data_IF_931601574261
#
_entry.id   IF_931601574261
#
_cell.length_a   1.000
_cell.length_b   1.000
_cell.length_c   1.000
_cell.angle_alpha   90.00
_cell.angle_beta   90.00
_cell.angle_gamma   90.00
#
_symmetry.space_group_name_H-M   'P 1'
#
loop_
_entity.id
_entity.type
_entity.pdbx_description
1 polymer ?
#
# COMPACT_ATOMS: atom_id res chain seq x y z
N UNK A 1 26.03 -1.65 -29.93
CA UNK A 1 25.42 -0.83 -30.49
C UNK A 1 24.33 -0.62 -29.45
N UNK A 2 24.15 0.78 -29.00
CA UNK A 2 22.87 1.48 -28.45
C UNK A 2 21.77 1.21 -29.38
N UNK A 3 21.29 0.02 -29.37
CA UNK A 3 19.56 0.27 -29.43
C UNK A 3 18.80 1.31 -29.26
N UNK A 4 19.04 3.02 -28.85
CA UNK A 4 17.82 4.01 -28.63
C UNK A 4 16.50 3.10 -29.18
N UNK A 5 16.19 2.79 -27.84
CA UNK A 5 15.04 2.63 -28.10
C UNK A 5 13.71 3.77 -28.45
N UNK A 6 12.81 3.40 -29.29
CA UNK A 6 11.87 4.44 -29.88
C UNK A 6 11.31 5.29 -28.69
N UNK A 7 11.16 7.00 -29.07
CA UNK A 7 11.09 7.30 -27.97
C UNK A 7 9.01 7.39 -27.57
N UNK A 8 9.12 7.06 -26.19
CA UNK A 8 7.56 7.12 -25.83
C UNK A 8 7.33 8.49 -25.34
N UNK A 9 5.89 8.37 -25.01
CA UNK A 9 5.18 9.38 -24.36
C UNK A 9 5.81 9.56 -22.55
N UNK A 10 5.82 8.46 -21.85
CA UNK A 10 6.16 8.28 -20.50
C UNK A 10 6.52 7.17 -20.60
N UNK A 11 8.23 7.52 -19.53
CA UNK A 11 9.07 6.25 -18.84
C UNK A 11 8.84 6.01 -17.49
N UNK A 12 8.35 5.14 -17.23
CA UNK A 12 7.78 4.73 -15.24
C UNK A 12 9.00 3.74 -15.41
N UNK A 13 9.50 4.30 -14.05
CA UNK A 13 10.98 4.34 -13.55
C UNK A 13 10.18 3.11 -11.65
N UNK A 14 10.22 1.63 -12.02
CA UNK A 14 9.64 0.62 -10.86
C UNK A 14 8.15 -0.12 -11.43
N UNK A 15 8.51 -1.36 -11.46
CA UNK A 15 7.48 -2.34 -12.05
C UNK A 15 6.48 -3.05 -11.05
N UNK A 16 6.62 -1.82 -9.51
CA UNK A 16 5.41 -2.62 -8.63
C UNK A 16 3.81 -2.02 -8.90
N UNK A 17 2.92 -1.77 -7.72
CA UNK A 17 1.04 -1.57 -7.87
C UNK A 17 1.35 -0.14 -8.59
N UNK A 18 1.88 0.99 -7.48
CA UNK A 18 2.22 2.19 -8.33
C UNK A 18 2.24 2.20 -9.82
N UNK A 19 3.66 1.67 -10.36
CA UNK A 19 4.08 2.08 -11.29
C UNK A 19 2.99 1.30 -12.53
N UNK A 20 2.67 -0.29 -11.99
CA UNK A 20 1.37 -0.77 -13.27
C UNK A 20 0.16 0.40 -13.52
N UNK A 21 0.10 0.77 -12.25
CA UNK A 21 -1.01 1.09 -11.92
C UNK A 21 -0.90 2.98 -12.88
N UNK A 22 -0.13 3.27 -12.49
CA UNK A 22 0.40 4.53 -13.62
C UNK A 22 0.80 4.07 -14.99
N UNK A 23 1.05 3.11 -15.43
CA UNK A 23 1.19 2.82 -16.58
C UNK A 23 -0.06 2.16 -17.51
N UNK A 24 -0.77 1.46 -16.52
CA UNK A 24 -1.87 1.56 -17.23
C UNK A 24 -3.08 2.35 -17.53
N UNK A 25 -3.25 3.03 -16.47
CA UNK A 25 -4.23 4.71 -16.27
C UNK A 25 -3.75 5.23 -17.64
N UNK A 26 -2.55 5.66 -17.43
CA UNK A 26 -1.88 6.51 -18.81
C UNK A 26 -2.59 5.92 -19.93
N UNK A 27 -1.33 4.35 -20.29
CA UNK A 27 -2.12 3.88 -21.44
C UNK A 27 -3.23 3.90 -21.76
N UNK A 28 -3.87 3.52 -21.02
CA UNK A 28 -5.70 3.67 -21.35
C UNK A 28 -6.08 5.63 -22.09
N UNK A 29 -5.56 6.15 -21.33
CA UNK A 29 -5.87 7.84 -21.69
C UNK A 29 -5.18 7.65 -23.22
N UNK A 30 -4.67 7.12 -23.58
CA UNK A 30 -3.67 6.87 -25.34
C UNK A 30 -2.49 7.49 -25.40
N UNK A 31 -1.76 7.26 -23.90
CA UNK A 31 -0.54 7.43 -23.84
C UNK A 31 0.67 5.66 -24.41
N UNK A 32 1.54 6.24 -24.96
CA UNK A 32 2.69 5.19 -25.00
C UNK A 32 3.71 5.38 -23.83
N UNK A 33 3.41 4.14 -23.09
CA UNK A 33 4.45 4.09 -22.09
C UNK A 33 5.03 2.84 -21.83
N UNK A 34 6.32 3.05 -21.31
CA UNK A 34 7.44 2.31 -21.04
C UNK A 34 7.65 1.79 -19.56
N UNK A 35 7.82 0.84 -18.91
CA UNK A 35 7.70 0.46 -17.46
C UNK A 35 9.06 0.16 -17.40
N UNK A 36 10.16 0.01 -16.42
CA UNK A 36 11.07 0.09 -16.74
C UNK A 36 11.62 -0.72 -14.71
N UNK A 37 11.25 -2.31 -14.57
CA UNK A 37 11.60 -2.61 -13.76
C UNK A 37 13.27 -3.84 -12.91
N UNK A 38 13.56 -3.11 -12.14
CA UNK A 38 14.58 -3.52 -11.68
C UNK A 38 15.03 -5.38 -11.25
N UNK A 39 13.75 -6.20 -11.05
CA UNK A 39 13.71 -7.34 -10.36
C UNK A 39 13.96 -8.07 -11.90
N UNK A 40 14.33 -9.49 -12.02
CA UNK A 40 13.72 -10.23 -13.23
C UNK A 40 12.76 -10.60 -13.86
N UNK A 41 11.75 -10.28 -12.86
CA UNK A 41 10.18 -10.71 -13.23
C UNK A 41 9.22 -9.28 -12.77
N UNK A 42 8.36 -9.50 -12.83
CA UNK A 42 7.01 -8.53 -12.28
C UNK A 42 6.12 -9.31 -11.62
N UNK A 43 7.21 -9.80 -10.15
CA UNK A 43 6.93 -10.56 -9.05
C UNK A 43 6.93 -9.74 -8.12
N UNK A 44 6.06 -9.78 -7.09
CA UNK A 44 6.37 -9.76 -5.55
C UNK A 44 6.32 -10.49 -4.39
N UNK A 45 6.82 -10.77 -3.80
CA UNK A 45 6.87 -11.86 -2.55
C UNK A 45 5.70 -11.53 -1.60
N UNK A 46 4.67 -11.91 -1.96
CA UNK A 46 3.29 -11.11 -1.59
C UNK A 46 2.88 -11.67 0.36
N UNK A 47 2.35 -10.95 1.00
CA UNK A 47 1.03 -11.66 2.12
C UNK A 47 -0.19 -10.57 1.50
N UNK A 48 -0.96 -10.76 2.31
CA UNK A 48 -2.19 -9.76 1.75
C UNK A 48 -1.90 -8.56 1.99
N UNK A 49 -2.87 -7.78 1.24
CA UNK A 49 -3.05 -6.38 1.51
C UNK A 49 -4.66 -6.01 1.41
N UNK A 50 -5.00 -4.89 1.64
CA UNK A 50 -6.03 -4.27 1.84
C UNK A 50 -6.29 -3.22 0.85
N UNK A 51 -7.87 -3.07 -0.19
CA UNK A 51 -7.93 -2.31 -0.55
C UNK A 51 -9.53 -1.72 -0.53
N UNK A 52 -9.31 -0.29 -0.32
CA UNK A 52 -10.48 0.12 0.11
C UNK A 52 -11.26 0.92 -1.17
N UNK A 53 -12.63 1.43 -0.57
CA UNK A 53 -13.68 2.21 -1.88
C UNK A 53 -12.73 2.89 -2.69
N UNK A 54 -11.85 4.05 -2.26
CA UNK A 54 -10.80 4.89 -2.74
C UNK A 54 -10.25 4.51 -3.93
N UNK A 55 -9.64 2.97 -3.85
CA UNK A 55 -8.99 2.36 -4.83
C UNK A 55 -9.95 1.29 -5.86
N UNK A 56 -10.34 1.27 -4.62
CA UNK A 56 -11.27 0.09 -5.61
C UNK A 56 -12.71 0.32 -6.59
N UNK A 57 -12.58 1.67 -6.59
CA UNK A 57 -13.65 2.55 -7.47
C UNK A 57 -12.91 2.80 -8.41
N UNK A 58 -11.69 3.24 -8.18
CA UNK A 58 -10.62 3.76 -9.41
C UNK A 58 -10.67 2.39 -10.74
N UNK A 59 -10.44 1.13 -9.78
CA UNK A 59 -10.55 -0.31 -10.33
C UNK A 59 -11.77 -0.31 -11.01
N UNK A 60 -12.39 -0.22 -10.68
CA UNK A 60 -14.06 -0.07 -11.01
C UNK A 60 -13.89 0.56 -12.35
N UNK A 61 -13.57 1.97 -12.78
CA UNK A 61 -13.62 2.76 -13.71
C UNK A 61 -12.46 2.03 -14.94
N UNK A 62 -11.58 1.50 -14.25
CA UNK A 62 -10.53 0.48 -14.92
C UNK A 62 -10.98 -0.78 -15.73
N UNK A 63 -12.28 -1.02 -15.46
CA UNK A 63 -13.01 -2.57 -15.51
C UNK A 63 -12.38 -3.55 -15.23
N UNK A 64 -11.38 -3.46 -13.92
CA UNK A 64 -10.45 -4.58 -13.34
C UNK A 64 -11.39 -5.40 -11.88
N UNK A 65 -12.16 -4.38 -11.19
CA UNK A 65 -12.71 -4.33 -9.99
C UNK A 65 -12.91 -5.94 -10.23
N UNK A 66 -14.03 -6.66 -11.16
CA UNK A 66 -14.27 -8.34 -11.56
C UNK A 66 -13.33 -8.75 -11.11
N UNK A 67 -11.83 -8.72 -11.71
CA UNK A 67 -10.84 -9.24 -11.59
C UNK A 67 -10.12 -9.28 -10.10
N UNK A 68 -10.41 -8.27 -9.60
CA UNK A 68 -10.08 -8.13 -8.08
C UNK A 68 -10.81 -9.00 -7.22
N UNK A 69 -12.37 -8.50 -7.73
CA UNK A 69 -13.32 -9.31 -6.72
C UNK A 69 -13.24 -10.89 -6.87
N UNK A 70 -12.76 -11.28 -8.08
CA UNK A 70 -12.68 -13.03 -8.15
C UNK A 70 -11.16 -13.50 -7.62
N UNK A 71 -10.31 -12.55 -7.23
CA UNK A 71 -9.19 -13.36 -7.15
C UNK A 71 -9.06 -12.86 -5.10
N UNK A 72 -9.93 -11.95 -4.96
CA UNK A 72 -10.03 -11.50 -3.45
C UNK A 72 -10.88 -12.15 -2.96
N UNK A 73 -11.47 -11.10 -1.34
CA UNK A 73 -12.38 -11.90 -0.89
C UNK A 73 -12.95 -10.04 0.11
N UNK A 74 -14.25 -10.11 -0.35
CA UNK A 74 -15.07 -9.07 0.02
C UNK A 74 -15.36 -9.28 1.58
N UNK A 75 -14.47 -8.77 2.43
CA UNK A 75 -14.56 -8.77 4.10
C UNK A 75 -16.09 -8.34 4.24
N UNK A 76 -17.23 -8.72 5.36
CA UNK A 76 -17.62 -8.05 6.06
C UNK A 76 -18.51 -7.08 6.87
N UNK A 77 -16.98 -7.54 7.64
CA UNK A 77 -16.51 -6.14 8.48
C UNK A 77 -15.35 -5.83 8.85
N UNK A 78 -14.61 -4.53 8.85
CA UNK A 78 -13.10 -4.58 10.08
C UNK A 78 -13.70 -4.07 11.27
N UNK A 79 -13.48 -5.12 11.90
CA UNK A 79 -13.48 -5.44 13.42
C UNK A 79 -11.72 -5.17 14.36
N UNK A 80 -12.01 -4.27 15.34
CA UNK A 80 -11.52 -3.70 16.08
C UNK A 80 -11.78 -4.92 17.96
N UNK A 81 -10.46 -5.47 18.19
CA UNK A 81 -10.44 -6.24 19.45
C UNK A 81 -9.48 -6.04 20.30
N UNK A 82 -9.40 -6.20 21.63
CA UNK A 82 -8.13 -5.73 22.65
C UNK A 82 -7.42 -7.13 22.55
N UNK A 83 -6.09 -6.74 22.38
CA UNK A 83 -5.18 -7.79 22.32
C UNK A 83 -5.07 -8.68 23.65
N UNK A 84 -5.74 -8.10 24.85
CA UNK A 84 -5.18 -8.93 25.92
C UNK A 84 -6.49 -9.49 26.48
N UNK A 85 -7.79 -9.66 25.85
CA UNK A 85 -8.87 -10.03 26.71
C UNK A 85 -9.78 -10.60 25.36
N UNK A 86 -9.52 -10.29 24.02
CA UNK A 86 -9.78 -10.20 22.93
C UNK A 86 -11.52 -10.49 22.60
N UNK A 87 -11.90 -9.00 23.73
CA UNK A 87 -13.39 -8.51 24.13
C UNK A 87 -13.68 -7.52 22.47
N UNK A 88 -14.76 -7.49 21.56
CA UNK A 88 -14.71 -6.04 20.78
C UNK A 88 -14.62 -4.91 21.42
N UNK A 89 -14.27 -4.11 20.46
CA UNK A 89 -13.78 -2.79 20.68
C UNK A 89 -15.05 -1.84 19.75
N UNK A 90 -15.10 -2.08 18.46
CA UNK A 90 -15.67 -1.28 17.65
C UNK A 90 -15.80 -2.14 15.99
N UNK A 91 -16.33 -1.53 15.12
CA UNK A 91 -15.88 -2.17 14.22
C UNK A 91 -16.69 -1.25 12.79
N UNK A 92 -16.60 -1.82 11.70
CA UNK A 92 -17.44 -1.20 10.43
C UNK A 92 -18.06 -2.33 9.51
N UNK A 93 -19.24 -1.68 9.21
CA UNK A 93 -19.93 -2.78 8.64
C UNK A 93 -19.70 -1.94 7.34
N UNK A 94 -18.97 -3.79 6.46
CA UNK A 94 -18.98 -3.19 5.14
C UNK A 94 -20.04 -4.08 4.21
N UNK A 95 -21.59 -3.30 4.34
CA UNK A 95 -22.52 -4.16 3.59
C UNK A 95 -22.69 -2.84 2.36
N UNK A 96 -24.13 -3.44 2.05
CA UNK A 96 -24.13 -2.69 0.74
C UNK A 96 -24.29 -1.53 1.27
N UNK A 97 -24.62 -0.54 2.37
CA UNK A 97 -24.98 0.47 2.69
C UNK A 97 -23.39 1.15 2.34
N UNK A 98 -22.60 0.92 2.85
CA UNK A 98 -21.28 1.05 2.62
C UNK A 98 -20.76 1.23 1.33
N UNK A 99 -21.46 0.01 0.60
CA UNK A 99 -20.89 0.36 -0.90
C UNK A 99 -21.57 0.90 -1.63
N UNK A 100 -23.27 1.46 -1.07
CA UNK A 100 -23.84 2.92 -1.77
C UNK A 100 -23.01 4.05 -1.43
N UNK A 101 -22.68 4.49 0.27
CA UNK A 101 -21.93 5.46 -0.13
C UNK A 101 -20.61 5.98 -0.28
N UNK A 102 -19.66 4.87 -0.59
CA UNK A 102 -18.40 5.10 -1.29
C UNK A 102 -18.38 5.01 -2.49
N UNK A 103 -19.48 3.95 -3.25
CA UNK A 103 -19.42 3.86 -4.88
C UNK A 103 -18.72 2.32 -5.38
N UNK A 104 -17.98 1.43 -4.19
CA UNK A 104 -17.58 0.78 -4.30
C UNK A 104 -16.94 -0.24 -3.44
N UNK A 105 -16.98 -1.44 -3.19
CA UNK A 105 -16.69 -2.55 -2.17
C UNK A 105 -14.99 -2.59 -1.36
N UNK A 106 -15.24 -2.69 -0.31
CA UNK A 106 -13.64 -2.94 0.26
C UNK A 106 -13.14 -4.28 0.16
N UNK A 107 -12.07 -4.52 -0.29
CA UNK A 107 -11.62 -5.91 -0.80
C UNK A 107 -10.14 -6.47 -0.03
N UNK A 108 -10.18 -8.02 0.57
CA UNK A 108 -8.74 -8.44 0.90
C UNK A 108 -7.96 -8.81 -0.58
N UNK A 109 -7.02 -8.57 -1.10
CA UNK A 109 -6.82 -9.51 -1.81
C UNK A 109 -4.94 -9.80 -1.73
N UNK A 110 -4.64 -11.10 -1.86
CA UNK A 110 -2.90 -11.50 -2.16
C UNK A 110 -2.19 -10.64 -3.39
N UNK A 111 -1.28 -10.22 -3.21
CA UNK A 111 -0.22 -8.96 -3.28
C UNK A 111 0.33 -9.24 -4.86
N UNK A 112 0.67 -10.39 -4.97
CA UNK A 112 0.97 -10.84 -5.91
C UNK A 112 -0.20 -11.05 -7.18
N UNK A 113 -1.38 -11.20 -6.71
CA UNK A 113 -2.80 -11.51 -7.54
C UNK A 113 -3.35 -10.23 -8.42
N UNK A 114 -3.22 -9.14 -7.39
CA UNK A 114 -3.21 -7.70 -7.86
C UNK A 114 -2.46 -7.32 -8.87
N UNK A 115 -0.90 -7.31 -8.23
CA UNK A 115 0.31 -7.58 -9.49
C UNK A 115 0.02 -7.75 -10.65
N UNK A 116 -0.31 -9.23 -10.79
CA UNK A 116 -0.28 -9.76 -11.77
C UNK A 116 -1.79 -9.25 -12.91
N UNK A 117 -2.62 -8.70 -12.08
CA UNK A 117 -3.97 -8.30 -12.91
C UNK A 117 -3.49 -7.18 -13.36
N UNK A 118 -2.84 -6.20 -12.75
CA UNK A 118 -1.86 -4.38 -13.45
C UNK A 118 -1.08 -5.23 -14.55
N UNK A 119 -0.08 -5.96 -14.35
CA UNK A 119 0.60 -6.90 -15.17
C UNK A 119 -0.40 -6.82 -16.50
N UNK A 120 -1.45 -7.71 -16.71
CA UNK A 120 -2.12 -7.99 -17.39
C UNK A 120 -2.95 -7.26 -18.26
N UNK A 121 -2.64 -6.15 -17.89
CA UNK A 121 -4.12 -5.35 -17.91
C UNK A 121 -2.82 -4.27 -18.63
N UNK A 122 -2.01 -3.64 -18.06
CA UNK A 122 -0.81 -3.18 -19.00
C UNK A 122 -0.18 -3.63 -20.31
N UNK A 123 -0.23 -5.04 -20.06
CA UNK A 123 0.10 -6.60 -21.46
C UNK A 123 -0.97 -5.37 -22.70
N UNK A 124 -2.33 -5.72 -21.82
CA UNK A 124 -3.65 -5.74 -22.34
C UNK A 124 -4.21 -4.41 -23.26
N UNK A 125 -3.61 -3.46 -22.86
CA UNK A 125 -3.20 -1.78 -23.21
C UNK A 125 -2.08 -1.47 -23.99
N UNK A 126 -1.41 -2.61 -24.55
CA UNK A 126 -0.04 -1.94 -25.30
C UNK A 126 1.06 -1.59 -24.15
N UNK A 127 1.35 -1.47 -23.24
CA UNK A 127 2.47 -0.73 -22.43
C UNK A 127 3.87 -1.75 -22.59
N UNK A 128 4.77 -1.19 -22.84
CA UNK A 128 6.03 -1.77 -23.23
C UNK A 128 6.66 -2.47 -21.78
N UNK A 129 6.19 -3.50 -21.15
CA UNK A 129 7.14 -3.79 -20.36
C UNK A 129 8.89 -4.43 -19.95
N UNK A 130 9.76 -4.08 -19.33
CA UNK A 130 11.05 -4.06 -19.35
C UNK A 130 11.63 -4.84 -18.14
N UNK A 131 11.97 -5.65 -17.86
CA UNK A 131 12.41 -6.13 -16.64
C UNK A 131 13.78 -6.41 -16.48
N UNK A 132 14.52 -6.67 -15.31
CA UNK A 132 16.13 -6.47 -15.03
C UNK A 132 16.69 -5.29 -15.57
N UNK A 133 16.12 -4.21 -15.51
CA UNK A 133 16.18 -2.83 -15.91
C UNK A 133 16.54 -2.19 -14.81
N UNK A 134 17.54 -1.51 -14.07
CA UNK A 134 18.06 -0.53 -12.53
C UNK A 134 17.90 0.92 -13.69
N UNK A 135 17.30 1.34 -12.85
CA UNK A 135 17.03 3.05 -13.18
C UNK A 135 17.65 3.55 -12.38
N UNK A 136 18.85 4.37 -12.85
CA UNK A 136 19.76 4.85 -11.97
C UNK A 136 19.51 6.60 -12.06
N UNK A 137 19.12 7.32 -12.89
CA UNK A 137 19.30 8.64 -12.85
C UNK A 137 18.16 9.03 -14.34
N UNK A 138 17.80 10.41 -14.12
CA UNK A 138 16.71 10.89 -14.92
C UNK A 138 17.39 12.14 -15.30
N UNK A 139 17.65 12.51 -16.50
CA UNK A 139 17.79 13.93 -16.83
C UNK A 139 16.85 14.77 -17.58
N UNK A 140 16.84 15.63 -17.57
CA UNK A 140 15.55 16.71 -18.26
C UNK A 140 16.47 17.04 -19.26
N UNK A 141 15.81 17.07 -20.53
CA UNK A 141 15.96 17.56 -21.69
C UNK A 141 14.81 18.95 -22.35
N UNK A 142 15.66 19.56 -23.36
CA UNK A 142 14.46 21.06 -23.52
C UNK A 142 13.12 20.37 -23.69
N UNK A 143 13.25 19.14 -24.62
CA UNK A 143 11.72 18.89 -25.08
C UNK A 143 11.46 17.31 -24.41
N UNK A 144 11.93 16.70 -23.49
CA UNK A 144 11.28 15.71 -22.61
C UNK A 144 12.26 15.18 -21.46
N UNK A 145 12.46 13.51 -21.71
CA UNK A 145 13.73 13.51 -20.63
C UNK A 145 14.61 12.26 -21.37
N UNK A 146 15.54 12.10 -20.69
CA UNK A 146 16.57 10.48 -20.93
C UNK A 146 16.63 9.92 -19.11
N UNK A 147 16.14 8.83 -19.24
CA UNK A 147 16.17 8.12 -18.37
C UNK A 147 17.33 7.18 -18.03
N UNK A 148 18.02 7.15 -17.54
CA UNK A 148 19.69 6.33 -17.52
C UNK A 148 19.19 4.92 -16.82
N UNK A 149 19.73 3.64 -16.81
CA UNK A 149 19.08 2.64 -16.79
C UNK A 149 20.55 1.32 -17.14
N UNK A 150 20.74 0.28 -16.30
CA UNK A 150 21.66 -0.70 -16.59
C UNK A 150 21.40 -1.44 -17.79
N UNK A 151 20.03 -1.04 -18.98
CA UNK A 151 20.08 -1.62 -20.34
C UNK A 151 20.29 -0.19 -21.14
N UNK A 152 20.62 1.09 -20.68
CA UNK A 152 21.16 1.92 -21.48
C UNK A 152 19.90 3.28 -21.00
N UNK A 153 20.22 3.76 -22.19
CA UNK A 153 19.26 5.22 -22.17
C UNK A 153 17.74 4.88 -22.53
N UNK A 154 16.70 5.82 -22.04
CA UNK A 154 15.29 5.75 -22.91
C UNK A 154 15.16 7.29 -22.64
N UNK A 155 14.24 7.69 -23.93
CA UNK A 155 13.62 8.93 -23.75
C UNK A 155 12.40 8.74 -23.89
N UNK A 156 11.60 9.65 -23.14
CA UNK A 156 10.37 10.16 -22.99
C UNK A 156 10.00 11.61 -22.93
N UNK A 157 9.03 11.94 -23.53
CA UNK A 157 8.22 13.10 -23.16
C UNK A 157 8.07 13.50 -21.08
N UNK A 158 7.93 12.48 -20.21
CA UNK A 158 7.60 12.45 -19.13
C UNK A 158 8.47 11.00 -18.39
N UNK A 159 8.88 11.25 -17.21
CA UNK A 159 9.62 10.38 -16.54
C UNK A 159 8.56 10.19 -15.56
N UNK A 160 8.55 9.22 -15.13
CA UNK A 160 7.35 8.69 -13.12
C UNK A 160 8.33 7.96 -12.35
N UNK A 161 8.90 8.29 -11.46
CA UNK A 161 9.29 7.70 -10.55
C UNK A 161 8.85 7.00 -9.31
N UNK A 162 8.41 5.80 -9.55
CA UNK A 162 7.54 5.10 -8.93
C UNK A 162 8.60 3.74 -8.48
N UNK A 163 9.68 4.11 -7.47
CA UNK A 163 10.92 3.31 -7.25
C UNK A 163 10.88 2.96 -5.86
N UNK A 164 9.56 3.10 -5.13
CA UNK A 164 9.56 2.42 -3.74
C UNK A 164 9.95 3.62 -2.67
N UNK A 165 10.24 2.54 -1.52
CA UNK A 165 10.18 3.61 -0.23
C UNK A 165 11.87 4.47 -0.33
N UNK A 166 12.79 3.34 -0.46
CA UNK A 166 13.99 3.37 -0.81
C UNK A 166 14.42 4.36 -2.49
N UNK A 167 13.54 5.14 -2.75
CA UNK A 167 13.68 5.78 -3.99
C UNK A 167 14.99 6.04 -3.99
N UNK A 168 15.78 6.30 -5.42
CA UNK A 168 17.13 6.61 -5.42
C UNK A 168 16.59 8.39 -6.52
N UNK A 169 15.34 8.39 -7.07
CA UNK A 169 15.03 9.36 -7.82
C UNK A 169 14.76 10.46 -6.76
N UNK A 170 14.02 9.89 -5.83
CA UNK A 170 13.68 11.07 -4.70
C UNK A 170 14.95 12.06 -4.40
N UNK A 171 16.45 11.58 -4.08
CA UNK A 171 17.05 12.60 -3.84
C UNK A 171 17.18 13.76 -4.27
N UNK A 172 16.43 13.76 -6.05
CA UNK A 172 16.81 15.25 -6.47
C UNK A 172 15.33 16.23 -5.99
N UNK A 173 14.78 15.89 -5.24
CA UNK A 173 13.56 16.23 -4.74
C UNK A 173 14.08 16.97 -2.88
N UNK A 174 14.47 15.61 -2.12
CA UNK A 174 14.71 15.87 -0.92
C UNK A 174 15.91 14.87 -0.72
N UNK A 175 16.85 15.18 0.30
CA UNK A 175 17.65 14.70 0.69
C UNK A 175 17.54 13.81 2.32
N UNK A 176 16.12 13.87 2.31
CA UNK A 176 15.69 12.80 3.45
C UNK A 176 15.66 11.49 3.62
N UNK A 177 16.19 10.76 4.65
CA UNK A 177 16.09 9.08 5.00
C UNK A 177 15.04 8.53 5.46
N UNK A 178 14.34 6.98 5.37
CA UNK A 178 13.60 6.50 5.95
C UNK A 178 13.31 6.27 6.99
N UNK A 179 12.50 7.04 8.18
CA UNK A 179 12.35 6.84 9.10
C UNK A 179 11.85 5.88 9.86
N UNK A 180 12.68 5.45 11.03
CA UNK A 180 11.87 3.70 11.44
C UNK A 180 11.31 4.41 12.41
N UNK A 181 9.93 3.58 12.31
CA UNK A 181 9.12 3.34 13.30
C UNK A 181 9.43 2.71 14.76
N UNK A 182 10.21 2.19 14.81
CA UNK A 182 10.94 0.72 15.95
C UNK A 182 9.78 -0.20 16.00
N UNK A 183 8.92 -0.33 15.03
CA UNK A 183 7.95 -1.48 15.13
C UNK A 183 8.29 -2.46 13.84
N UNK A 184 8.19 -3.46 14.02
CA UNK A 184 8.31 -4.71 13.55
C UNK A 184 7.26 -5.46 13.35
N UNK A 185 7.10 -6.15 11.87
CA UNK A 185 5.97 -6.80 10.97
C UNK A 185 6.54 -7.94 11.15
N UNK A 186 6.02 -8.98 11.48
CA UNK A 186 5.97 -10.35 11.00
C UNK A 186 4.71 -10.87 10.46
N UNK A 187 4.96 -11.56 9.05
CA UNK A 187 3.98 -12.06 8.11
C UNK A 187 3.70 -13.39 8.63
N UNK A 188 2.49 -14.38 7.77
CA UNK A 188 2.17 -15.49 7.94
C UNK A 188 0.76 -15.72 6.72
N UNK A 189 0.66 -16.70 6.34
CA UNK A 189 -0.21 -16.95 5.60
C UNK A 189 -0.40 -18.84 5.87
N UNK A 190 -1.77 -19.20 6.00
CA UNK A 190 -1.81 -20.95 6.09
C UNK A 190 -3.03 -20.99 5.58
N UNK A 191 -3.46 -22.30 5.17
CA UNK A 191 -4.31 -22.90 4.90
C UNK A 191 -5.46 -23.00 6.05
N UNK A 192 -6.62 -22.54 5.35
CA UNK A 192 -8.14 -22.18 6.56
C UNK A 192 -8.37 -23.72 7.11
N UNK A 193 -8.11 -25.04 5.70
CA UNK A 193 -8.34 -26.20 6.40
C UNK A 193 -7.41 -26.64 7.61
N UNK A 194 -6.03 -25.95 7.96
CA UNK A 194 -5.27 -26.10 8.75
C UNK A 194 -5.75 -25.39 10.03
N UNK A 195 -6.70 -24.70 9.97
CA UNK A 195 -7.09 -24.09 11.44
C UNK A 195 -7.87 -25.08 12.21
N UNK A 196 -7.49 -25.04 13.31
CA UNK A 196 -8.22 -26.15 14.14
C UNK A 196 -9.71 -25.16 14.49
N UNK A 197 -10.40 -26.08 14.41
CA UNK A 197 -11.72 -25.59 14.10
C UNK A 197 -12.20 -24.54 15.68
N UNK A 198 -11.31 -24.07 16.28
CA UNK A 198 -11.70 -23.10 17.18
C UNK A 198 -11.75 -21.53 17.01
N UNK A 199 -11.01 -21.21 15.95
CA UNK A 199 -11.50 -19.82 15.25
C UNK A 199 -12.78 -19.93 14.77
N UNK A 200 -13.77 -19.42 14.88
CA UNK A 200 -15.49 -19.46 15.07
C UNK A 200 -15.38 -18.99 12.94
N UNK A 201 -16.37 -19.57 12.44
CA UNK A 201 -16.62 -19.34 11.16
C UNK A 201 -17.01 -17.93 10.71
N UNK A 202 -17.12 -17.14 11.49
CA UNK A 202 -17.54 -15.57 11.14
C UNK A 202 -16.31 -15.36 11.36
N UNK A 203 -15.19 -15.38 11.63
CA UNK A 203 -13.24 -15.03 12.15
C UNK A 203 -13.11 -14.65 10.39
N UNK A 204 -13.88 -15.95 9.24
CA UNK A 204 -13.34 -16.14 7.91
C UNK A 204 -13.75 -15.25 7.44
N UNK A 205 -15.06 -14.14 7.77
CA UNK A 205 -15.42 -13.50 6.89
C UNK A 205 -15.12 -12.27 6.90
N UNK A 206 -14.54 -11.61 8.20
CA UNK A 206 -14.11 -9.98 8.56
C UNK A 206 -12.96 -9.94 8.53
N UNK A 207 -12.43 -8.72 8.65
CA UNK A 207 -11.18 -8.64 8.88
C UNK A 207 -10.89 -8.05 10.25
N UNK A 208 -10.13 -8.62 11.53
CA UNK A 208 -10.04 -8.46 12.52
C UNK A 208 -8.39 -7.81 12.87
N UNK A 209 -8.94 -6.97 13.79
CA UNK A 209 -7.78 -5.99 14.16
C UNK A 209 -7.34 -6.47 16.08
N UNK A 210 -6.60 -7.12 16.48
CA UNK A 210 -6.01 -6.91 17.71
C UNK A 210 -5.27 -5.73 18.02
N UNK A 211 -5.60 -5.01 18.78
CA UNK A 211 -5.14 -3.89 19.10
C UNK A 211 -4.37 -3.84 20.75
N UNK A 212 -3.45 -3.62 20.86
CA UNK A 212 -2.99 -2.94 22.45
C UNK A 212 -2.00 -2.77 23.02
N UNK A 213 -1.33 -3.15 23.92
CA UNK A 213 0.06 -2.14 24.48
C UNK A 213 1.27 -2.44 23.81
N UNK A 214 1.91 -1.62 23.13
CA UNK A 214 2.73 -1.68 21.76
C UNK A 214 3.32 -3.08 21.23
N UNK A 215 1.69 -3.67 20.72
CA UNK A 215 1.74 -4.59 19.50
C UNK A 215 -0.15 -4.46 19.42
N UNK A 216 0.58 -5.11 17.98
CA UNK A 216 -1.36 -5.61 17.12
C UNK A 216 -0.99 -6.48 16.20
N UNK A 217 -1.96 -7.49 15.92
CA UNK A 217 -2.05 -8.48 15.22
C UNK A 217 -3.69 -8.24 14.26
N UNK A 218 -3.40 -8.41 13.14
CA UNK A 218 -4.30 -8.33 11.54
C UNK A 218 -4.47 -9.70 11.34
N UNK A 219 -5.91 -10.02 10.93
CA UNK A 219 -6.02 -11.04 10.20
C UNK A 219 -6.89 -10.90 9.63
N UNK A 220 -7.10 -12.08 8.72
CA UNK A 220 -8.01 -11.73 7.27
C UNK A 220 -7.87 -12.72 6.09
N UNK A 221 -9.37 -13.12 5.33
CA UNK A 221 -8.90 -14.49 4.68
C UNK A 221 -8.65 -13.40 3.35
N UNK A 222 -8.20 -14.68 2.59
CA UNK A 222 -7.50 -14.13 1.25
C UNK A 222 -7.93 -16.02 0.26
N UNK A 223 -7.76 -15.60 -1.03
CA UNK A 223 -8.38 -16.34 -2.26
C UNK A 223 -9.10 -17.20 -1.86
N UNK A 224 -10.87 -16.58 -1.41
CA UNK A 224 -11.94 -17.54 -1.95
C UNK A 224 -12.09 -18.19 0.02
N UNK A 225 -11.35 -17.67 0.80
CA UNK A 225 -11.23 -17.89 2.06
C UNK A 225 -10.28 -19.12 2.11
N UNK A 226 -9.43 -19.89 1.36
CA UNK A 226 -8.87 -20.89 1.30
C UNK A 226 -7.36 -20.84 2.44
N UNK A 227 -6.82 -19.39 2.40
CA UNK A 227 -5.90 -19.22 3.21
C UNK A 227 -5.87 -18.15 4.19
N UNK A 228 -5.77 -17.81 5.36
CA UNK A 228 -5.67 -16.94 6.01
C UNK A 228 -4.29 -16.40 6.61
N UNK A 229 -4.75 -14.80 6.23
CA UNK A 229 -3.57 -13.82 6.29
C UNK A 229 -3.41 -13.37 8.11
N UNK A 230 -1.87 -13.71 8.60
CA UNK A 230 -1.71 -13.24 9.64
C UNK A 230 -0.45 -12.02 9.48
N UNK A 231 -0.33 -10.66 10.30
CA UNK A 231 0.09 -10.13 10.35
C UNK A 231 0.69 -9.34 11.69
N UNK A 232 1.63 -10.07 12.48
CA UNK A 232 1.89 -9.31 13.82
C UNK A 232 2.89 -7.71 14.10
N UNK A 233 2.16 -7.18 15.07
CA UNK A 233 3.58 -6.04 14.60
C UNK A 233 3.47 -5.81 16.20
N UNK A 234 5.03 -5.69 16.23
CA UNK A 234 4.89 -5.04 18.23
C UNK A 234 6.38 -3.64 17.76
N UNK A 235 6.24 -3.00 18.93
CA UNK A 235 7.75 -2.15 19.33
C UNK A 235 8.41 -3.13 19.54
N UNK A 236 9.81 -3.04 19.23
CA UNK A 236 11.24 -3.60 19.67
C UNK A 236 12.11 -2.87 20.39
N UNK A 237 11.72 -3.58 21.74
CA UNK A 237 13.00 -3.06 22.73
C UNK A 237 14.46 -2.96 22.76
N UNK A 238 14.52 -3.58 21.64
CA UNK A 238 16.05 -3.80 21.15
C UNK A 238 16.48 -2.59 20.35
N UNK A 239 15.64 -2.52 19.55
CA UNK A 239 15.85 -0.83 18.38
C UNK A 239 15.76 0.38 19.48
N UNK A 240 14.76 0.28 20.61
CA UNK A 240 14.91 1.57 21.66
C UNK A 240 16.62 1.53 21.94
N UNK A 241 17.03 0.32 22.23
CA UNK A 241 18.19 0.53 23.31
C UNK A 241 19.34 1.01 21.65
N UNK A 242 18.98 0.81 21.02
CA UNK A 242 19.88 1.08 19.86
C UNK A 242 20.92 0.10 19.07
N UNK A 243 20.48 -1.12 19.46
CA UNK A 243 20.96 -2.62 19.03
C UNK A 243 20.82 -2.84 17.71
N UNK A 244 21.78 -3.02 16.62
CA UNK A 244 21.87 -3.22 15.22
C UNK A 244 20.66 -5.01 15.15
N UNK A 245 20.83 -5.74 15.25
CA UNK A 245 20.17 -6.89 15.36
C UNK A 245 18.57 -6.85 16.17
N UNK A 246 17.78 -6.11 15.65
CA UNK A 246 16.50 -5.84 16.73
C UNK A 246 15.08 -6.52 15.93
N UNK A 247 14.03 -7.03 16.42
CA UNK A 247 12.90 -7.32 15.97
C UNK A 247 13.18 -8.87 15.57
N UNK A 248 13.98 -9.92 16.58
CA UNK A 248 13.95 -11.05 15.98
C UNK A 248 12.62 -11.63 16.91
N UNK A 249 12.53 -12.90 16.58
CA UNK A 249 11.22 -13.70 17.03
C UNK A 249 11.00 -13.83 18.31
N UNK A 250 11.92 -13.89 19.61
CA UNK A 250 12.07 -13.77 20.55
C UNK A 250 11.62 -12.34 21.18
N UNK A 251 11.72 -11.21 20.49
CA UNK A 251 10.95 -10.10 21.01
C UNK A 251 9.97 -9.98 20.15
N UNK A 252 9.32 -10.90 19.38
CA UNK A 252 7.93 -11.25 18.88
C UNK A 252 7.39 -11.97 19.92
N UNK A 253 7.45 -13.23 20.63
CA UNK A 253 7.37 -13.95 21.49
C UNK A 253 6.91 -12.88 23.14
N UNK A 254 7.82 -11.89 23.52
CA UNK A 254 7.62 -11.95 24.50
C UNK A 254 6.44 -10.73 24.10
N UNK A 255 6.78 -9.58 22.98
CA UNK A 255 6.04 -9.06 22.97
C UNK A 255 3.91 -8.99 22.90
N UNK A 256 3.69 -10.20 22.69
CA UNK A 256 2.50 -11.50 22.56
C UNK A 256 2.12 -11.98 23.84
N UNK A 257 3.21 -12.19 24.52
CA UNK A 257 3.58 -13.22 25.84
C UNK A 257 1.93 -13.15 26.72
N UNK A 258 1.32 -11.76 26.96
CA UNK A 258 0.43 -11.44 27.48
C UNK A 258 -1.08 -11.42 26.85
N UNK A 259 -0.85 -11.82 25.46
CA UNK A 259 -2.03 -11.64 25.14
C UNK A 259 -2.98 -12.41 24.98
N UNK A 260 -4.85 -12.51 24.52
CA UNK A 260 -5.83 -13.37 24.53
C UNK A 260 -5.17 -14.85 23.41
N UNK A 261 -5.80 -15.99 23.93
CA UNK A 261 -5.39 -17.02 23.24
C UNK A 261 -5.52 -16.53 22.03
N UNK A 262 -6.48 -16.58 20.95
CA UNK A 262 -7.00 -16.22 19.88
C UNK A 262 -5.98 -15.21 19.14
N UNK A 263 -5.06 -14.46 19.65
CA UNK A 263 -4.07 -14.10 19.05
C UNK A 263 -2.80 -14.19 19.44
N UNK A 264 -2.38 -15.45 20.05
CA UNK A 264 -1.33 -16.86 20.57
C UNK A 264 -1.73 -17.97 19.75
N UNK A 265 -2.46 -18.17 19.32
CA UNK A 265 -2.85 -19.32 18.71
C UNK A 265 -2.74 -18.38 17.11
N UNK A 266 -2.80 -17.41 16.69
CA UNK A 266 -2.30 -16.77 15.09
C UNK A 266 -0.76 -16.27 15.21
N UNK A 267 -0.05 -16.25 15.92
CA UNK A 267 1.32 -16.16 15.94
C UNK A 267 2.11 -17.50 15.95
N UNK A 268 1.20 -18.58 16.11
CA UNK A 268 1.90 -19.86 15.73
C UNK A 268 1.95 -20.23 13.72
N UNK A 269 1.16 -19.35 13.14
CA UNK A 269 1.19 -18.96 11.57
C UNK A 269 2.43 -18.04 11.07
N UNK A 270 3.07 -17.78 11.71
CA UNK A 270 3.59 -16.19 11.39
C UNK A 270 4.79 -17.07 10.49
N UNK A 271 5.84 -16.80 9.87
CA UNK A 271 7.34 -16.97 9.11
C UNK A 271 8.00 -16.63 9.99
N UNK A 272 8.92 -17.09 10.64
CA UNK A 272 9.93 -16.66 11.64
C UNK A 272 11.08 -15.96 11.35
N UNK A 273 11.61 -16.55 9.81
CA UNK A 273 12.62 -16.62 9.20
C UNK A 273 12.92 -14.90 8.59
N UNK A 274 11.94 -14.39 8.64
CA UNK A 274 11.72 -13.25 7.77
C UNK A 274 10.80 -12.39 8.61
N UNK A 275 11.33 -11.11 9.04
CA UNK A 275 10.50 -9.75 9.54
C UNK A 275 11.05 -9.00 8.76
N UNK A 276 10.00 -7.61 9.11
CA UNK A 276 9.88 -6.37 8.47
C UNK A 276 10.09 -5.01 9.35
N UNK A 277 11.11 -4.43 9.56
CA UNK A 277 11.13 -3.13 9.92
C UNK A 277 10.17 -2.10 9.39
N UNK A 278 9.27 -1.47 9.97
CA UNK A 278 8.53 -0.60 9.51
C UNK A 278 9.10 0.62 9.27
N UNK A 279 9.31 1.46 8.30
CA UNK A 279 9.36 2.76 7.52
C UNK A 279 8.46 3.99 7.11
N UNK A 280 8.78 4.93 7.49
CA UNK A 280 8.13 6.02 6.53
C UNK A 280 9.04 7.04 5.80
N UNK A 281 8.49 8.03 5.48
CA UNK A 281 8.79 8.97 5.01
C UNK A 281 8.14 10.81 5.64
N UNK A 282 8.47 11.40 5.73
CA UNK A 282 8.04 12.78 6.03
C UNK A 282 7.31 13.45 4.82
N UNK A 283 6.03 13.76 4.87
CA UNK A 283 5.62 14.60 3.68
C UNK A 283 6.50 15.55 3.08
N UNK A 284 6.81 15.77 1.56
CA UNK A 284 7.36 16.78 0.88
C UNK A 284 6.39 17.28 -0.07
N UNK A 285 6.37 18.94 0.00
CA UNK A 285 5.54 19.47 -0.67
C UNK A 285 5.87 19.48 -2.34
N UNK A 286 6.82 19.05 -2.89
CA UNK A 286 7.28 19.11 -4.35
C UNK A 286 7.49 17.98 -5.05
N UNK A 287 6.80 17.55 -5.96
CA UNK A 287 7.21 16.05 -6.76
C UNK A 287 7.67 16.34 -7.70
N UNK A 288 7.95 17.13 -8.02
CA UNK A 288 7.77 17.52 -9.54
C UNK A 288 9.39 18.51 -10.03
N UNK A 289 10.04 17.74 -10.82
CA UNK A 289 11.48 18.38 -11.14
C UNK A 289 11.25 18.46 -12.76
N UNK A 290 11.05 19.64 -13.50
CA UNK A 290 11.07 19.84 -14.58
C UNK A 290 9.88 18.74 -15.22
N UNK A 291 10.52 17.26 -16.12
CA UNK A 291 9.72 16.34 -16.61
C UNK A 291 9.68 15.08 -16.03
N UNK A 292 10.55 15.23 -14.88
CA UNK A 292 10.19 13.57 -13.72
C UNK A 292 9.58 14.37 -12.79
N UNK A 293 8.58 13.40 -12.06
CA UNK A 293 7.50 13.14 -11.44
C UNK A 293 7.68 12.02 -10.49
N UNK A 294 7.04 12.02 -9.40
CA UNK A 294 7.11 11.07 -7.89
C UNK A 294 5.79 10.73 -7.97
N UNK A 295 5.76 9.14 -7.47
CA UNK A 295 4.54 8.54 -7.32
C UNK A 295 4.70 7.64 -6.62
N UNK A 296 3.29 6.68 -5.70
CA UNK A 296 3.32 6.07 -4.62
C UNK A 296 4.36 6.27 -3.83
N UNK A 297 5.13 5.50 -2.76
CA UNK A 297 6.35 5.21 -1.79
C UNK A 297 7.40 6.11 -2.40
N UNK A 298 7.28 6.06 -3.66
CA UNK A 298 8.76 7.14 -4.03
C UNK A 298 8.74 8.68 -3.69
N UNK A 299 7.17 9.05 -3.17
CA UNK A 299 6.63 10.00 -3.02
C UNK A 299 6.25 10.59 -2.01
N UNK A 300 5.25 9.55 -0.98
CA UNK A 300 4.12 9.56 -0.05
C UNK A 300 4.07 7.76 0.75
N UNK A 301 5.86 7.57 0.87
CA UNK A 301 5.98 5.98 1.46
C UNK A 301 5.17 6.38 3.10
N UNK A 302 4.26 5.69 3.66
CA UNK A 302 3.54 5.41 4.91
C UNK A 302 3.01 4.44 5.79
N UNK A 303 2.97 4.36 7.08
CA UNK A 303 3.10 2.93 7.86
C UNK A 303 1.58 2.48 7.78
N UNK A 304 1.59 1.00 7.64
CA UNK A 304 0.63 0.43 6.91
C UNK A 304 -0.98 0.29 7.77
N UNK A 305 -0.85 1.80 9.23
CA UNK A 305 -1.81 1.53 10.26
C UNK A 305 -3.30 1.71 9.35
N UNK A 306 -3.26 2.53 8.32
CA UNK A 306 -4.44 2.73 7.51
C UNK A 306 -4.72 1.54 6.09
N UNK A 307 -3.95 1.10 5.98
CA UNK A 307 -3.68 0.04 4.42
C UNK A 307 -3.76 1.09 3.34
N UNK A 308 -2.97 2.30 3.66
CA UNK A 308 -3.05 3.11 2.17
C UNK A 308 -2.46 3.17 1.16
N UNK A 309 -0.88 2.70 1.47
CA UNK A 309 0.27 2.86 0.66
C UNK A 309 -0.16 2.36 -0.75
N UNK A 310 -0.74 1.12 -1.38
CA UNK A 310 -1.42 0.79 -2.64
C UNK A 310 -2.50 1.19 -2.86
N UNK A 311 -3.31 2.04 -1.98
CA UNK A 311 -5.03 2.55 -2.62
C UNK A 311 -4.11 4.38 -2.85
N UNK A 312 -3.09 4.81 -2.81
CA UNK A 312 -3.09 6.36 -2.38
C UNK A 312 -2.01 6.27 -4.12
N UNK A 313 -1.32 5.10 -4.23
CA UNK A 313 -0.87 4.77 -5.51
C UNK A 313 -1.44 4.87 -6.96
N UNK A 314 -2.88 4.00 -6.47
CA UNK A 314 -3.55 3.93 -7.39
C UNK A 314 -4.41 5.09 -7.51
N UNK A 315 -4.60 5.70 -6.43
CA UNK A 315 -5.13 7.20 -6.92
C UNK A 315 -4.64 8.42 -7.59
N UNK A 316 -3.26 8.10 -7.61
CA UNK A 316 -1.72 8.92 -7.79
C UNK A 316 -2.19 8.73 -9.47
N UNK A 317 -2.28 7.28 -10.12
CA UNK A 317 -2.13 6.86 -10.96
C UNK A 317 -3.41 7.56 -12.19
N UNK A 318 -4.70 6.97 -11.25
CA UNK A 318 -6.07 7.83 -11.91
C UNK A 318 -5.47 9.75 -11.96
N UNK A 319 -5.24 10.27 -10.84
CA UNK A 319 -5.40 11.85 -10.84
C UNK A 319 -4.13 11.94 -12.12
N UNK A 320 -2.67 11.50 -11.75
CA UNK A 320 -1.65 11.27 -12.79
C UNK A 320 -2.53 11.52 -14.71
N UNK A 321 -3.24 10.21 -14.79
CA UNK A 321 -3.70 9.96 -16.21
C UNK A 321 -4.84 10.94 -16.31
N UNK A 322 -5.65 11.58 -15.62
CA UNK A 322 -6.69 12.46 -15.83
C UNK A 322 -6.43 13.88 -15.95
N UNK A 323 -5.05 14.32 -14.91
CA UNK A 323 -4.41 15.50 -15.75
C UNK A 323 -3.44 15.44 -17.24
N UNK A 324 -3.30 14.56 -17.11
CA UNK A 324 -2.56 13.86 -18.75
C UNK A 324 -3.84 13.77 -19.85
N UNK A 325 -4.86 13.45 -19.86
CA UNK A 325 -5.89 13.48 -20.86
C UNK A 325 -6.09 14.53 -21.51
N UNK A 326 -6.65 14.34 -22.60
CA UNK A 326 -7.20 15.16 -23.89
C UNK A 326 -6.75 14.91 -24.88
N UNK A 327 -7.52 15.62 -26.54
CA UNK A 327 -7.24 15.89 -27.18
C UNK A 327 -6.60 16.92 -28.02
N UNK A 328 -4.84 16.73 -27.22
CA UNK A 328 -3.73 17.72 -28.13
C UNK A 328 -2.75 17.04 -27.58
N UNK A 329 -1.32 17.22 -27.83
CA UNK A 329 0.28 16.81 -27.30
C UNK A 329 -0.06 18.05 -25.54
N UNK A 330 -0.22 17.29 -24.65
CA UNK A 330 -0.42 17.40 -23.60
C UNK A 330 0.42 18.74 -23.17
N UNK A 331 -0.33 19.82 -22.34
CA UNK A 331 0.74 20.50 -21.24
C UNK A 331 1.66 19.63 -20.79
N UNK A 332 2.62 18.86 -20.45
CA UNK A 332 3.26 18.04 -19.56
C UNK A 332 3.50 18.67 -18.14
N UNK A 333 3.93 20.12 -18.47
CA UNK A 333 4.20 20.66 -17.13
C UNK A 333 3.54 21.00 -16.12
N UNK A 334 2.20 21.87 -16.99
CA UNK A 334 1.44 22.46 -16.21
C UNK A 334 0.51 21.20 -15.97
N UNK A 335 0.16 19.97 -16.43
CA UNK A 335 -0.75 18.64 -16.25
C UNK A 335 0.45 18.07 -14.39
N UNK A 336 2.24 17.86 -14.67
CA UNK A 336 2.06 17.13 -13.13
C UNK A 336 2.46 18.18 -11.92
N UNK A 337 2.00 19.76 -12.42
CA UNK A 337 2.15 20.63 -11.68
C UNK A 337 0.54 20.40 -10.42
N UNK A 338 -0.22 19.68 -11.58
CA UNK A 338 -1.88 20.43 -10.72
C UNK A 338 -1.51 18.85 -10.30
N UNK A 339 -0.99 17.57 -11.07
CA UNK A 339 -1.06 16.36 -9.98
C UNK A 339 -0.34 16.36 -8.63
N UNK A 340 0.99 17.43 -8.86
CA UNK A 340 1.25 17.72 -7.52
C UNK A 340 0.76 18.75 -6.12
N UNK A 341 -0.41 19.60 -7.01
CA UNK A 341 -0.98 20.35 -6.19
C UNK A 341 -2.53 19.18 -5.72
N UNK A 342 -2.54 18.85 -6.02
CA UNK A 342 -3.75 17.89 -5.69
C UNK A 342 -3.58 16.24 -4.84
N UNK A 343 -2.53 16.10 -5.13
CA UNK A 343 -1.99 14.65 -4.13
C UNK A 343 -1.07 14.79 -2.75
N UNK A 344 -0.59 16.09 -3.12
CA UNK A 344 0.31 16.09 -2.05
C UNK A 344 -0.19 16.60 -0.46
N UNK A 345 -1.18 17.19 -0.61
CA UNK A 345 -1.80 17.74 0.47
C UNK A 345 -3.09 15.97 1.13
N UNK A 346 -3.55 15.50 0.24
CA UNK A 346 -4.22 14.20 0.25
C UNK A 346 -3.37 13.26 1.54
N UNK A 347 -2.36 12.93 0.59
CA UNK A 347 -1.24 11.76 1.15
C UNK A 347 -0.61 12.27 2.23
N UNK A 348 -0.07 13.54 2.07
CA UNK A 348 0.64 14.41 3.50
C UNK A 348 -0.28 14.13 4.76
N UNK A 349 -1.88 14.17 4.48
CA UNK A 349 -2.88 13.15 5.58
C UNK A 349 -2.98 12.65 5.94
N UNK A 350 -2.76 11.81 5.02
CA UNK A 350 -3.13 10.51 4.98
C UNK A 350 -1.68 9.58 5.86
N UNK A 351 -0.43 10.29 5.54
CA UNK A 351 0.91 9.66 6.21
C UNK A 351 1.05 10.03 7.66
N UNK A 352 0.08 11.45 7.95
CA UNK A 352 0.39 11.54 9.35
C UNK A 352 -0.88 11.27 10.15
N UNK A 353 -2.04 11.06 9.57
CA UNK A 353 -3.03 10.08 10.22
C UNK A 353 -2.16 8.92 10.64
N UNK A 354 -1.81 7.89 9.32
CA UNK A 354 -1.27 6.61 9.97
C UNK A 354 -0.55 6.32 11.34
N UNK A 355 0.44 7.65 11.43
CA UNK A 355 1.13 7.47 12.71
C UNK A 355 0.32 7.77 13.63
N UNK A 356 -0.59 8.59 13.56
CA UNK A 356 -1.70 8.47 14.77
C UNK A 356 -2.23 7.09 15.28
N UNK A 357 -3.00 6.52 14.03
CA UNK A 357 -3.65 5.78 14.54
C UNK A 357 -2.75 4.36 14.74
N UNK A 358 -1.78 4.89 14.73
CA UNK A 358 -0.69 3.48 14.74
C UNK A 358 -0.53 4.05 16.65
N UNK A 359 -0.05 5.54 16.67
CA UNK A 359 -0.40 5.45 18.89
C UNK A 359 -1.34 5.35 19.80
N UNK A 360 -2.66 5.25 18.44
CA UNK A 360 -3.74 4.96 18.91
C UNK A 360 -3.50 3.46 19.26
N UNK A 361 -3.23 2.59 18.62
CA UNK A 361 -3.67 1.34 18.61
C UNK A 361 -2.62 0.68 19.47
N UNK A 362 -1.55 1.32 19.73
CA UNK A 362 -0.52 1.06 20.37
C UNK A 362 -0.46 1.38 21.59
N UNK A 363 -1.37 2.40 22.90
CA UNK A 363 -1.06 3.14 23.75
C UNK A 363 -1.21 2.00 24.43
N UNK A 364 -0.51 2.03 25.97
CA UNK A 364 -1.34 1.27 27.22
C UNK A 364 -1.67 2.16 28.65
N UNK A 365 -1.96 1.14 29.89
CA UNK A 365 -2.39 1.62 30.71
C UNK A 365 -3.64 2.60 30.89
N UNK A 366 -3.56 3.53 31.62
CA UNK A 366 -5.16 4.70 31.14
C UNK A 366 -5.03 4.91 30.02
N UNK A 367 -4.73 5.48 29.13
CA UNK A 367 -4.78 5.54 28.04
C UNK A 367 -5.27 4.30 26.88
N UNK A 368 -4.78 2.78 27.23
CA UNK A 368 -5.58 1.75 26.65
C UNK A 368 -6.86 2.11 27.44
N UNK A 369 -7.14 2.32 28.20
CA UNK A 369 -8.95 1.78 29.01
C UNK A 369 -9.66 2.90 28.42
N UNK A 370 -9.45 4.39 28.41
CA UNK A 370 -9.65 5.73 27.50
C UNK A 370 -9.84 4.85 26.17
N UNK A 371 -9.00 4.30 25.31
CA UNK A 371 -9.37 4.36 24.05
C UNK A 371 -10.34 2.98 23.80
N UNK A 372 -10.17 2.34 25.10
CA UNK A 372 -11.31 1.02 24.70
C UNK A 372 -12.27 1.67 24.46
N UNK A 373 -12.61 2.24 25.86
CA UNK A 373 -14.43 2.88 26.09
C UNK A 373 -14.85 3.98 24.90
N UNK A 374 -13.88 4.70 24.45
CA UNK A 374 -13.98 6.28 23.38
C UNK A 374 -14.46 5.15 22.14
N UNK A 375 -13.99 3.55 21.83
CA UNK A 375 -14.25 2.79 20.51
C UNK A 375 -15.95 2.33 21.02
N UNK A 376 -15.65 1.85 21.83
CA UNK A 376 -17.05 0.42 22.07
C UNK A 376 -18.22 2.17 21.99
N UNK A 377 -18.16 3.08 22.51
CA UNK A 377 -19.17 4.53 22.90
C UNK A 377 -19.18 4.39 21.12
N UNK A 378 -18.34 4.40 20.13
CA UNK A 378 -19.21 4.68 18.99
C UNK A 378 -20.07 3.91 17.97
N UNK A 379 -21.02 4.63 17.49
CA UNK A 379 -22.16 4.35 17.11
C UNK A 379 -21.31 3.75 15.38
N UNK A 380 -21.12 2.57 15.16
CA UNK A 380 -20.36 1.62 14.81
C UNK A 380 -21.00 1.91 13.04
N UNK A 381 -21.91 2.83 12.95
CA UNK A 381 -22.71 3.34 11.94
C UNK A 381 -22.40 4.24 11.20
N UNK A 382 -22.09 5.10 11.81
CA UNK A 382 -21.75 6.37 11.38
C UNK A 382 -20.15 6.91 10.86
N UNK A 383 -20.64 6.83 9.79
CA UNK A 383 -18.70 6.59 8.79
C UNK A 383 -17.99 8.37 8.69
N UNK A 384 -19.05 9.57 9.88
CA UNK A 384 -18.24 10.76 9.27
C UNK A 384 -16.62 10.72 9.59
N UNK A 385 -16.39 9.71 10.59
CA UNK A 385 -14.51 9.83 11.05
C UNK A 385 -13.88 8.85 9.20
N UNK A 386 -14.56 8.24 8.67
CA UNK A 386 -13.52 7.84 7.59
C UNK A 386 -14.03 8.42 6.13
N UNK A 387 -15.07 9.19 6.45
CA UNK A 387 -15.39 9.73 5.08
C UNK A 387 -14.04 10.88 4.22
N UNK A 388 -13.45 11.35 5.04
CA UNK A 388 -12.05 11.82 4.74
C UNK A 388 -11.45 11.12 4.30
N UNK A 389 -11.50 9.96 4.05
CA UNK A 389 -10.27 9.18 3.05
C UNK A 389 -11.22 8.16 2.19
N UNK A 390 -12.28 7.84 2.37
CA UNK A 390 -12.83 6.90 1.82
C UNK A 390 -13.62 7.60 0.62
N UNK A 391 -14.55 9.07 0.81
CA UNK A 391 -15.12 9.54 -0.13
C UNK A 391 -14.46 9.83 -1.51
#
# INVERSE_FOLDING_TARGET
>A
MNSASDPVDVVVAGGGIGGLSTAYALARSGRSVRVLEREPEFAEVGAGLQMAPNATRVLADWGLLDEVLDAGVAPRRLLFRDVLDGGDLTHLDLDDGFVRRYGAPYVVIHRSDLLAILTRACERAGVTLVADCDVRDVTNEPDGVTVHSSLGDHHGRLAVAADGLRSTLRAKFSDDEPICSGYVAYRGAFPVADLDTRLGQDALQDVVCYIGPGCHLVQYPLRRGEIFNTVAVFQSPAYQRGEEDWGGPDELDAAFSGACREVRDGLGSLWRDRRWAMYDRLPIPNWVDGRLVLTGDAAHPMLQYLAQGACQAIEDAACLAAELGGAAPPDWGGAVKRYEAERTGRTARVQANARLWGDIWHVDGVARLLRNELFRQRDPRDPRHIDWLYA
#
